data_IF_648374766880
#
_entry.id   IF_648374766880
#
_cell.length_a   1.000
_cell.length_b   1.000
_cell.length_c   1.000
_cell.angle_alpha   90.00
_cell.angle_beta   90.00
_cell.angle_gamma   90.00
#
_symmetry.space_group_name_H-M   'P 1'
#
loop_
_entity.id
_entity.type
_entity.pdbx_description
1 polymer ?
#
# COMPACT_ATOMS: atom_id res chain seq x y z
N UNK A 1 -22.31 14.97 35.90
CA UNK A 1 -22.90 13.88 34.62
C UNK A 1 -21.50 13.11 34.54
N UNK A 2 -21.37 12.13 35.22
CA UNK A 2 -20.28 11.24 35.15
C UNK A 2 -19.89 10.80 34.04
N UNK A 3 -18.68 10.88 33.61
CA UNK A 3 -18.10 10.52 32.18
C UNK A 3 -18.09 8.69 32.56
N UNK A 4 -18.85 7.93 31.68
CA UNK A 4 -18.62 6.29 31.78
C UNK A 4 -17.49 6.02 30.42
N UNK A 5 -16.88 5.32 30.68
CA UNK A 5 -15.21 4.67 29.56
C UNK A 5 -16.00 3.53 29.42
N UNK A 6 -16.16 3.03 28.02
CA UNK A 6 -16.83 1.85 27.73
C UNK A 6 -15.72 1.33 27.32
N UNK A 7 -14.45 1.53 27.23
CA UNK A 7 -12.84 1.26 26.20
C UNK A 7 -11.95 1.99 26.39
N UNK A 8 -11.07 2.07 27.32
CA UNK A 8 -9.54 2.02 27.48
C UNK A 8 -8.82 1.93 26.47
N UNK A 9 -7.77 2.42 26.23
CA UNK A 9 -6.86 2.37 25.06
C UNK A 9 -5.59 0.89 26.05
N UNK A 10 -4.81 0.41 25.35
CA UNK A 10 -3.91 0.28 26.05
C UNK A 10 -2.73 1.33 26.80
N UNK A 11 -2.27 1.04 28.14
CA UNK A 11 -1.59 2.08 29.07
C UNK A 11 -0.65 2.11 28.11
N UNK A 12 0.33 3.51 28.11
CA UNK A 12 1.78 4.38 27.18
C UNK A 12 2.92 3.33 27.34
N UNK A 13 3.16 2.53 28.61
CA UNK A 13 4.09 1.32 28.71
C UNK A 13 3.97 0.42 28.08
N UNK A 14 2.67 -0.42 27.91
CA UNK A 14 2.69 -1.25 26.85
C UNK A 14 2.56 -1.11 25.68
N UNK A 15 1.92 0.45 25.02
CA UNK A 15 2.08 0.23 23.70
C UNK A 15 3.56 0.43 23.51
N UNK A 16 4.25 1.05 24.24
CA UNK A 16 6.24 1.22 24.35
C UNK A 16 6.42 0.00 23.86
N UNK A 17 6.10 -1.06 24.74
CA UNK A 17 6.65 -2.16 25.06
C UNK A 17 6.06 -2.83 23.47
N UNK A 18 4.81 -3.32 22.98
CA UNK A 18 4.41 -2.75 21.93
C UNK A 18 5.21 -2.82 20.51
N UNK A 19 5.69 -1.50 20.68
CA UNK A 19 6.27 -0.83 19.28
C UNK A 19 7.71 -0.86 19.41
N UNK A 20 8.36 -1.16 20.39
CA UNK A 20 9.87 -1.54 20.38
C UNK A 20 9.82 -3.43 19.63
N UNK A 21 8.88 -4.22 20.24
CA UNK A 21 8.64 -5.52 20.05
C UNK A 21 9.00 -5.73 18.35
N UNK A 22 7.31 -5.03 17.92
CA UNK A 22 7.59 -4.98 16.23
C UNK A 22 8.85 -4.19 15.68
N UNK A 23 8.84 -3.05 16.40
CA UNK A 23 10.47 -2.54 15.49
C UNK A 23 11.76 -3.05 15.39
N UNK A 24 11.87 -4.46 16.36
CA UNK A 24 12.91 -5.17 16.53
C UNK A 24 12.34 -6.06 15.49
N UNK A 25 11.06 -6.59 15.64
CA UNK A 25 10.43 -7.66 14.34
C UNK A 25 10.72 -7.53 12.88
N UNK A 26 10.36 -6.39 12.81
CA UNK A 26 10.66 -4.98 11.60
C UNK A 26 12.52 -5.64 10.59
N UNK A 27 12.67 -4.65 11.78
CA UNK A 27 14.24 -4.96 11.64
C UNK A 27 15.08 -5.54 11.02
N UNK A 28 14.71 -7.00 11.78
CA UNK A 28 15.01 -8.29 11.52
C UNK A 28 14.47 -8.85 10.24
N UNK A 29 13.55 -8.47 9.77
CA UNK A 29 12.67 -9.00 8.49
C UNK A 29 13.65 -8.42 7.37
N UNK A 30 13.84 -7.30 7.50
CA UNK A 30 14.11 -6.28 6.48
C UNK A 30 15.50 -6.75 6.43
N UNK A 31 16.66 -6.75 7.38
CA UNK A 31 18.09 -7.64 7.36
C UNK A 31 18.07 -8.73 6.74
N UNK A 32 17.23 -9.77 7.27
CA UNK A 32 17.03 -11.05 6.46
C UNK A 32 16.88 -10.52 4.85
N UNK A 33 16.04 -10.13 4.39
CA UNK A 33 15.49 -10.00 2.99
C UNK A 33 16.89 -9.07 2.22
N UNK A 34 17.52 -8.12 3.17
CA UNK A 34 18.81 -7.63 2.73
C UNK A 34 19.69 -9.19 1.98
N UNK A 35 19.71 -9.49 2.66
CA UNK A 35 21.09 -10.69 3.03
C UNK A 35 20.73 -11.71 1.87
N UNK A 36 19.49 -12.48 2.32
CA UNK A 36 19.22 -13.77 1.28
C UNK A 36 18.20 -13.25 0.73
N UNK A 37 17.54 -12.47 -0.13
CA UNK A 37 16.72 -11.65 -1.09
C UNK A 37 15.34 -12.71 -1.09
N UNK A 38 14.73 -12.84 -2.19
CA UNK A 38 13.84 -13.90 -1.93
C UNK A 38 13.87 -15.24 -1.24
N UNK A 39 14.75 -15.87 -0.94
CA UNK A 39 14.67 -16.59 -0.05
C UNK A 39 13.85 -16.62 1.25
N UNK A 40 14.43 -15.45 1.70
CA UNK A 40 13.61 -14.79 2.97
C UNK A 40 12.78 -14.43 2.73
N UNK A 41 12.04 -14.04 1.92
CA UNK A 41 10.50 -13.89 1.35
C UNK A 41 9.74 -14.83 0.89
N UNK A 42 10.33 -16.13 0.42
CA UNK A 42 9.46 -17.47 0.48
C UNK A 42 9.39 -18.12 1.75
N UNK A 43 10.38 -17.98 2.71
CA UNK A 43 10.42 -18.55 4.02
C UNK A 43 8.98 -17.42 4.47
N UNK A 44 9.13 -16.37 5.04
CA UNK A 44 8.32 -15.70 5.41
C UNK A 44 6.45 -15.64 4.84
N UNK A 45 6.33 -15.91 3.70
CA UNK A 45 5.46 -15.57 3.02
C UNK A 45 4.76 -17.38 3.38
N UNK A 46 5.83 -18.58 3.46
CA UNK A 46 5.10 -19.48 4.25
C UNK A 46 4.79 -19.28 5.49
N UNK A 47 5.35 -18.17 6.17
CA UNK A 47 5.14 -18.76 7.85
C UNK A 47 4.10 -18.05 8.37
N UNK A 48 3.79 -16.61 7.19
CA UNK A 48 2.88 -15.45 7.78
C UNK A 48 1.38 -16.18 6.98
N UNK A 49 1.44 -16.47 5.82
CA UNK A 49 0.32 -16.58 4.70
C UNK A 49 0.11 -18.05 4.25
N UNK A 50 1.52 -18.88 4.52
CA UNK A 50 0.94 -20.25 4.26
C UNK A 50 0.79 -20.53 2.58
N UNK A 51 1.91 -19.86 2.36
CA UNK A 51 1.67 -19.43 0.54
C UNK A 51 3.08 -19.29 0.41
N UNK A 52 3.40 -20.20 -0.98
CA UNK A 52 4.64 -20.57 -1.58
C UNK A 52 4.60 -21.26 -3.05
N UNK A 53 3.86 -20.06 -3.69
CA UNK A 53 3.92 -20.24 -5.08
C UNK A 53 5.20 -20.57 -5.86
N UNK A 54 5.22 -21.04 -6.68
CA UNK A 54 6.53 -21.70 -7.64
C UNK A 54 6.88 -19.93 -7.85
N UNK A 55 5.83 -18.91 -8.28
CA UNK A 55 6.91 -17.53 -8.61
C UNK A 55 5.52 -16.81 -8.04
N UNK A 56 6.16 -15.63 -7.39
CA UNK A 56 5.17 -14.91 -6.32
C UNK A 56 4.63 -13.78 -7.81
N UNK A 57 4.91 -13.48 -9.10
CA UNK A 57 4.65 -12.66 -10.31
C UNK A 57 3.67 -13.69 -11.11
N UNK A 58 2.57 -13.29 -11.14
CA UNK A 58 1.65 -13.59 -11.57
C UNK A 58 1.78 -13.34 -13.20
N UNK A 59 1.27 -15.09 -13.99
CA UNK A 59 1.55 -14.97 -15.51
C UNK A 59 0.48 -13.99 -15.93
N UNK A 60 0.85 -13.60 -17.47
CA UNK A 60 -0.05 -12.87 -18.14
C UNK A 60 -2.00 -13.95 -17.67
N UNK A 61 -1.86 -14.54 -18.30
CA UNK A 61 -2.74 -16.06 -18.19
C UNK A 61 -3.29 -16.01 -16.59
N UNK A 62 -2.97 -16.33 -15.60
CA UNK A 62 -3.35 -15.60 -14.10
C UNK A 62 -3.77 -14.38 -14.30
N UNK A 63 -3.72 -13.27 -14.58
CA UNK A 63 -4.17 -12.27 -14.31
C UNK A 63 -5.59 -12.15 -15.32
N UNK A 64 -5.50 -12.66 -16.49
CA UNK A 64 -7.25 -12.33 -17.58
C UNK A 64 -8.01 -13.32 -16.95
N UNK A 65 -7.36 -14.89 -16.26
CA UNK A 65 -8.22 -15.76 -15.19
C UNK A 65 -8.84 -15.25 -14.12
N UNK A 66 -8.16 -14.23 -13.38
CA UNK A 66 -8.73 -13.68 -12.32
C UNK A 66 -9.42 -12.29 -12.78
N UNK A 67 -9.38 -11.91 -13.76
CA UNK A 67 -10.16 -10.87 -13.98
C UNK A 67 -11.83 -11.06 -14.67
N UNK A 68 -11.36 -12.75 -15.37
CA UNK A 68 -12.42 -13.18 -16.30
C UNK A 68 -13.67 -13.52 -14.72
N UNK A 69 -13.12 -13.87 -13.29
CA UNK A 69 -13.95 -14.01 -12.35
C UNK A 69 -14.77 -13.07 -12.08
N UNK A 70 -14.57 -11.66 -12.57
CA UNK A 70 -15.05 -10.21 -11.66
C UNK A 70 -16.23 -10.02 -12.58
N UNK A 71 -17.58 -9.38 -11.70
CA UNK A 71 -18.33 -9.51 -12.63
C UNK A 71 -18.87 -8.43 -13.71
N UNK A 72 -18.75 -7.96 -15.06
CA UNK A 72 -19.34 -7.14 -15.35
C UNK A 72 -19.78 -5.82 -15.08
N UNK A 73 -20.53 -6.09 -13.96
CA UNK A 73 -20.94 -4.55 -13.49
C UNK A 73 -19.99 -4.06 -12.57
N UNK A 74 -19.06 -5.27 -11.29
CA UNK A 74 -17.83 -4.74 -10.71
C UNK A 74 -16.75 -3.99 -11.47
N UNK A 75 -17.00 -4.95 -12.94
CA UNK A 75 -15.50 -4.39 -13.76
C UNK A 75 -15.86 -3.21 -14.37
N UNK A 76 -17.11 -2.42 -14.71
CA UNK A 76 -17.62 -1.30 -15.20
C UNK A 76 -17.51 -0.44 -14.01
N UNK A 77 -17.83 -0.86 -12.95
CA UNK A 77 -17.24 0.36 -11.78
C UNK A 77 -16.03 0.80 -11.74
N UNK A 78 -15.35 -0.38 -11.77
CA UNK A 78 -13.52 -0.56 -11.44
C UNK A 78 -13.06 0.46 -12.55
N UNK A 79 -13.84 0.32 -13.76
CA UNK A 79 -13.19 1.05 -15.20
C UNK A 79 -13.28 2.75 -14.84
N UNK A 80 -15.06 3.00 -14.84
CA UNK A 80 -15.33 4.22 -14.05
C UNK A 80 -14.27 4.74 -13.22
N UNK A 81 -14.11 4.34 -11.75
CA UNK A 81 -13.08 5.02 -11.17
C UNK A 81 -12.18 5.31 -11.49
N UNK A 82 -11.34 4.37 -12.14
CA UNK A 82 -9.83 4.41 -12.39
C UNK A 82 -9.85 5.96 -13.69
N UNK A 83 -11.07 5.57 -14.42
CA UNK A 83 -11.34 6.86 -15.56
C UNK A 83 -10.59 8.40 -14.93
N UNK A 84 -11.93 8.18 -13.97
CA UNK A 84 -12.04 9.74 -12.84
C UNK A 84 -10.49 9.64 -11.82
N UNK A 85 -9.93 9.02 -11.70
CA UNK A 85 -8.85 9.19 -11.00
C UNK A 85 -8.03 9.23 -11.83
N UNK A 86 -7.50 8.89 -13.05
CA UNK A 86 -6.59 9.35 -14.09
C UNK A 86 -7.21 10.25 -14.84
N UNK A 87 -8.10 11.12 -15.14
CA UNK A 87 -8.41 12.46 -15.63
C UNK A 87 -7.83 13.25 -14.40
N UNK A 88 -8.09 12.92 -13.58
CA UNK A 88 -8.04 14.03 -12.22
C UNK A 88 -6.35 14.11 -11.77
N UNK A 89 -5.60 13.09 -12.13
CA UNK A 89 -4.02 12.81 -11.91
C UNK A 89 -3.19 13.79 -13.10
N UNK A 90 -3.97 13.54 -13.97
CA UNK A 90 -3.32 14.13 -15.39
C UNK A 90 -3.70 15.58 -15.49
N UNK A 91 -5.02 15.96 -15.18
CA UNK A 91 -5.34 17.09 -14.72
C UNK A 91 -4.06 18.02 -14.02
N UNK A 92 -3.56 17.67 -12.95
CA UNK A 92 -2.84 17.85 -11.54
C UNK A 92 -1.24 17.63 -12.55
N UNK A 93 -1.10 16.95 -12.81
CA UNK A 93 0.49 16.77 -13.47
C UNK A 93 0.12 17.91 -14.49
N UNK A 94 -0.89 18.18 -15.52
CA UNK A 94 -0.22 19.24 -16.68
C UNK A 94 -0.44 20.92 -16.13
N UNK A 95 -0.64 21.07 -14.16
CA UNK A 95 -1.19 22.26 -13.60
C UNK A 95 0.47 22.35 -13.04
N UNK A 96 1.29 21.35 -12.86
CA UNK A 96 2.38 21.41 -13.14
C UNK A 96 3.50 22.16 -13.26
N UNK A 97 3.22 23.55 -13.75
CA UNK A 97 3.95 24.03 -14.97
C UNK A 97 4.58 25.62 -13.93
N UNK A 98 5.64 25.87 -14.71
CA UNK A 98 6.44 26.97 -13.67
C UNK A 98 5.53 28.66 -13.87
N UNK A 99 5.72 28.99 -13.26
CA UNK A 99 4.94 30.12 -12.59
C UNK A 99 6.01 31.62 -13.39
N UNK A 100 5.54 31.96 -14.99
CA UNK A 100 6.22 32.88 -15.03
C UNK A 100 5.16 34.21 -15.03
N UNK A 101 5.74 35.34 -14.61
CA UNK A 101 4.20 36.32 -14.78
C UNK A 101 5.31 37.24 -14.63
N UNK A 102 5.45 38.63 -15.39
CA UNK A 102 5.88 39.81 -15.50
C UNK A 102 4.75 40.78 -14.85
N UNK A 103 5.24 40.64 -14.05
CA UNK A 103 4.15 41.50 -12.85
C UNK A 103 4.16 43.06 -13.35
N UNK A 104 5.75 43.69 -13.36
CA UNK A 104 5.74 45.25 -14.43
C UNK A 104 6.67 44.61 -15.48
N UNK A 105 7.20 46.05 -16.33
CA UNK A 105 7.63 45.55 -17.64
C UNK A 105 9.14 45.41 -17.68
N UNK A 106 9.89 44.33 -17.73
CA UNK A 106 11.12 44.43 -16.84
C UNK A 106 11.47 42.99 -15.85
N UNK A 107 10.23 42.56 -14.95
CA UNK A 107 10.17 42.13 -13.63
C UNK A 107 8.73 40.81 -13.81
#
# INVERSE_FOLDING_TARGET
>A
MAITSLKSGKPADQRAEDDAKVRATVETILKDIETRGDAAVRDLALKFDHYAPPAFRLTPSEIEAAMAKVAPRDMEDIRFAQTQIRRFAEAQRASMQDIEVETLPGV
#
